data_IF_021882077081
#
_entry.id   IF_021882077081
#
_cell.length_a   1.000
_cell.length_b   1.000
_cell.length_c   1.000
_cell.angle_alpha   90.00
_cell.angle_beta   90.00
_cell.angle_gamma   90.00
#
_symmetry.space_group_name_H-M   'P 1'
#
loop_
_entity.id
_entity.type
_entity.pdbx_description
1 polymer ?
#
# COMPACT_ATOMS: atom_id res chain seq x y z
N UNK A 1 -12.98 36.55 32.99
CA UNK A 1 -12.17 35.20 33.62
C UNK A 1 -13.60 34.13 33.34
N UNK A 2 -14.87 34.33 32.83
CA UNK A 2 -15.49 33.03 32.09
C UNK A 2 -14.86 32.40 31.02
N UNK A 3 -14.39 33.13 30.08
CA UNK A 3 -13.12 32.37 29.05
C UNK A 3 -12.69 31.55 29.47
N UNK A 4 -11.95 31.29 30.66
CA UNK A 4 -10.87 30.52 30.86
C UNK A 4 -11.81 29.18 31.38
N UNK A 5 -12.69 29.16 32.28
CA UNK A 5 -13.73 28.19 32.78
C UNK A 5 -14.27 27.74 31.48
N UNK A 6 -14.74 28.40 30.67
CA UNK A 6 -15.05 27.23 29.59
C UNK A 6 -14.47 26.74 28.70
N UNK A 7 -13.00 26.91 28.41
CA UNK A 7 -11.92 26.03 28.08
C UNK A 7 -11.62 25.01 28.93
N UNK A 8 -11.44 25.16 30.09
CA UNK A 8 -11.01 24.41 30.85
C UNK A 8 -12.55 23.09 30.83
N UNK A 9 -13.18 23.31 30.74
CA UNK A 9 -14.50 22.65 30.86
C UNK A 9 -14.55 21.88 29.54
N UNK A 10 -14.15 22.24 28.65
CA UNK A 10 -13.66 22.01 27.15
C UNK A 10 -12.30 20.93 26.94
N UNK A 11 -11.48 21.48 27.94
CA UNK A 11 -10.39 20.04 27.46
C UNK A 11 -10.85 19.48 28.44
N UNK A 12 -11.47 18.93 29.43
CA UNK A 12 -11.81 18.33 30.29
C UNK A 12 -12.32 17.19 29.57
N UNK A 13 -13.91 17.61 29.06
CA UNK A 13 -14.73 16.56 28.97
C UNK A 13 -13.98 15.94 27.30
N UNK A 14 -13.37 16.96 26.31
CA UNK A 14 -12.26 16.16 25.05
C UNK A 14 -10.89 15.03 26.07
N UNK A 15 -10.68 15.27 27.35
CA UNK A 15 -9.70 14.56 27.76
C UNK A 15 -10.74 13.17 28.66
N UNK A 16 -11.67 13.37 28.34
CA UNK A 16 -12.96 11.73 29.57
C UNK A 16 -12.75 11.37 27.49
N UNK A 17 -13.54 12.14 26.79
CA UNK A 17 -13.94 11.28 25.39
C UNK A 17 -12.60 10.49 24.71
N UNK A 18 -11.63 11.10 25.06
CA UNK A 18 -10.62 10.33 24.70
C UNK A 18 -10.36 9.20 25.29
N UNK A 19 -10.26 9.19 26.82
CA UNK A 19 -10.07 7.84 27.54
C UNK A 19 -11.24 6.85 26.96
N UNK A 20 -12.19 7.78 26.65
CA UNK A 20 -13.69 6.51 26.34
C UNK A 20 -13.30 6.14 25.34
N UNK A 21 -12.73 6.48 24.10
CA UNK A 21 -12.60 6.03 22.83
C UNK A 21 -11.44 5.37 23.23
N UNK A 22 -10.43 5.09 23.44
CA UNK A 22 -8.69 4.61 23.75
C UNK A 22 -9.70 3.32 24.29
N UNK A 23 -10.19 2.96 25.30
CA UNK A 23 -10.84 2.00 25.80
C UNK A 23 -11.64 1.05 25.08
N UNK A 24 -12.67 1.49 24.16
CA UNK A 24 -13.71 0.87 23.21
C UNK A 24 -12.60 0.68 21.87
N UNK A 25 -11.37 1.42 21.60
CA UNK A 25 -10.42 0.69 20.43
C UNK A 25 -9.57 -0.66 21.04
N UNK A 26 -9.27 -0.61 22.35
CA UNK A 26 -8.58 -1.93 22.85
C UNK A 26 -9.58 -2.86 22.86
N UNK A 27 -10.84 -2.92 23.46
CA UNK A 27 -11.76 -3.85 23.48
C UNK A 27 -12.51 -4.34 22.51
N UNK A 28 -12.44 -3.11 21.42
CA UNK A 28 -12.61 -4.38 20.39
C UNK A 28 -11.67 -4.96 19.29
N UNK A 29 -9.94 -4.17 19.48
CA UNK A 29 -9.07 -5.65 19.38
C UNK A 29 -8.67 -6.37 19.93
N UNK A 30 -9.23 -6.36 20.98
CA UNK A 30 -9.01 -7.95 21.97
C UNK A 30 -10.40 -8.56 21.05
N UNK A 31 -11.45 -8.05 20.86
CA UNK A 31 -12.15 -9.63 19.79
C UNK A 31 -11.85 -9.75 18.46
N UNK A 32 -11.00 -9.04 17.86
CA UNK A 32 -10.49 -9.59 17.07
C UNK A 32 -9.56 -10.06 16.79
N UNK A 33 -8.74 -10.48 18.16
CA UNK A 33 -7.97 -11.26 18.76
C UNK A 33 -8.22 -12.45 18.61
N UNK A 34 -9.68 -13.17 19.13
CA UNK A 34 -10.01 -14.05 19.36
C UNK A 34 -10.83 -14.90 18.05
N UNK A 35 -11.20 -13.54 17.40
CA UNK A 35 -11.90 -14.31 15.78
C UNK A 35 -10.75 -14.96 14.78
N UNK A 36 -9.71 -14.83 15.15
CA UNK A 36 -8.89 -14.83 14.41
C UNK A 36 -8.43 -17.11 14.32
N UNK A 37 -8.67 -17.04 14.94
CA UNK A 37 -9.45 -18.92 14.74
C UNK A 37 -9.35 -19.46 13.22
N UNK A 38 -11.06 -19.02 13.00
CA UNK A 38 -11.71 -18.94 12.27
C UNK A 38 -11.62 -18.27 10.63
N UNK A 39 -10.63 -17.09 10.64
CA UNK A 39 -10.54 -16.21 9.96
C UNK A 39 -9.73 -16.83 8.51
N UNK A 40 -8.68 -17.82 8.98
CA UNK A 40 -8.22 -18.51 7.88
C UNK A 40 -8.67 -19.29 6.54
N UNK A 41 -10.14 -19.68 6.97
CA UNK A 41 -10.99 -20.38 6.22
C UNK A 41 -11.95 -19.11 4.91
N UNK A 42 -11.92 -18.17 5.60
CA UNK A 42 -12.89 -16.78 4.86
C UNK A 42 -11.98 -15.99 4.27
N UNK A 43 -10.04 -15.76 4.54
CA UNK A 43 -9.08 -15.16 3.83
C UNK A 43 -9.18 -15.67 2.84
N UNK A 44 -8.76 -16.72 2.19
CA UNK A 44 -8.43 -17.42 0.99
C UNK A 44 -9.06 -17.10 -0.22
N UNK A 45 -10.79 -17.54 0.15
CA UNK A 45 -11.68 -16.95 -0.95
C UNK A 45 -11.91 -15.10 -0.84
N UNK A 46 -11.67 -14.59 -0.11
CA UNK A 46 -11.66 -13.21 0.04
C UNK A 46 -10.26 -12.35 -0.57
N UNK A 47 -8.80 -13.31 -0.82
CA UNK A 47 -7.85 -12.74 -1.36
C UNK A 47 -8.19 -13.07 -3.17
N UNK A 48 -8.93 -14.13 -3.02
CA UNK A 48 -9.11 -14.77 -4.73
C UNK A 48 -9.90 -13.52 -4.84
N UNK A 49 -11.12 -13.18 -4.61
CA UNK A 49 -11.80 -11.71 -4.84
C UNK A 49 -11.22 -10.63 -5.11
N UNK A 50 -9.91 -10.57 -3.92
CA UNK A 50 -8.84 -8.86 -4.50
C UNK A 50 -8.49 -8.95 -5.82
N UNK A 51 -7.94 -10.60 -5.58
CA UNK A 51 -7.21 -10.79 -7.29
C UNK A 51 -7.91 -10.55 -8.59
N UNK A 52 -9.24 -10.99 -8.03
CA UNK A 52 -9.77 -11.19 -9.69
C UNK A 52 -10.59 -9.18 -10.18
N UNK A 53 -10.80 -8.65 -8.73
CA UNK A 53 -11.00 -7.77 -8.70
C UNK A 53 -9.73 -6.58 -9.47
N UNK A 54 -8.74 -6.70 -8.88
CA UNK A 54 -7.67 -6.34 -9.27
C UNK A 54 -7.43 -6.69 -10.82
N UNK A 55 -7.67 -7.85 -11.66
CA UNK A 55 -7.71 -8.27 -12.89
C UNK A 55 -8.38 -7.78 -13.75
N UNK A 56 -9.68 -7.73 -13.11
CA UNK A 56 -10.93 -7.06 -14.03
C UNK A 56 -10.93 -5.83 -14.33
N UNK A 57 -9.92 -5.26 -13.36
CA UNK A 57 -9.84 -3.44 -13.45
C UNK A 57 -8.61 -2.95 -14.05
N UNK A 58 -7.41 -4.25 -14.17
CA UNK A 58 -6.23 -3.76 -14.51
C UNK A 58 -6.00 -3.28 -15.71
N UNK A 59 -6.90 -3.72 -16.82
CA UNK A 59 -7.01 -2.80 -18.07
C UNK A 59 -7.13 -1.48 -17.79
N UNK A 60 -8.18 -1.47 -17.69
CA UNK A 60 -8.82 0.05 -17.78
C UNK A 60 -7.45 1.10 -16.75
N UNK A 61 -7.19 0.45 -15.58
CA UNK A 61 -5.81 1.40 -14.74
C UNK A 61 -5.04 1.33 -15.42
N UNK A 62 -4.32 0.27 -16.48
CA UNK A 62 -2.63 0.55 -16.70
C UNK A 62 -2.98 1.58 -18.34
N UNK A 63 -4.10 1.11 -18.83
CA UNK A 63 -4.67 2.04 -20.16
C UNK A 63 -4.91 4.12 -19.09
N UNK A 64 -5.53 4.00 -17.71
CA UNK A 64 -5.31 5.66 -17.43
C UNK A 64 -3.53 6.06 -16.96
N UNK A 65 -3.04 4.54 -16.68
CA UNK A 65 -1.45 5.33 -16.35
C UNK A 65 -0.99 5.86 -17.37
N UNK A 66 -0.27 6.79 -17.76
CA UNK A 66 0.11 7.74 -18.62
C UNK A 66 1.31 6.67 -18.58
N UNK A 67 2.00 6.54 -20.23
CA UNK A 67 3.20 5.60 -20.16
C UNK A 67 3.95 6.67 -19.51
N UNK A 68 4.91 6.09 -19.02
CA UNK A 68 6.30 6.43 -18.05
C UNK A 68 7.11 6.92 -18.49
N UNK A 69 7.45 8.15 -19.07
CA UNK A 69 8.31 8.94 -19.93
C UNK A 69 9.60 9.33 -18.74
N UNK A 70 10.89 7.56 -19.34
CA UNK A 70 11.74 7.95 -18.48
C UNK A 70 12.94 8.52 -19.72
N UNK A 71 14.12 9.26 -18.74
CA UNK A 71 14.99 9.30 -19.44
C UNK A 71 15.98 8.44 -19.68
N UNK A 72 16.93 8.29 -20.70
CA UNK A 72 18.11 7.60 -21.36
C UNK A 72 19.11 7.52 -20.29
N UNK A 73 19.09 6.34 -20.27
CA UNK A 73 20.42 5.54 -18.85
C UNK A 73 22.04 6.30 -19.33
N UNK A 74 22.49 7.05 -18.53
CA UNK A 74 23.59 7.55 -18.25
C UNK A 74 24.86 6.78 -18.86
N UNK A 75 24.51 5.42 -18.70
CA UNK A 75 25.98 4.68 -19.26
C UNK A 75 25.67 3.69 -20.72
N UNK A 76 24.20 4.51 -20.60
CA UNK A 76 23.86 3.78 -22.64
C UNK A 76 23.50 2.22 -22.43
N UNK A 77 22.86 1.41 -23.64
CA UNK A 77 22.75 0.54 -23.58
C UNK A 77 23.69 -0.24 -24.64
N UNK A 78 23.76 -2.03 -24.10
CA UNK A 78 25.19 -2.50 -24.21
C UNK A 78 24.67 -2.93 -25.80
N UNK A 79 23.86 -3.81 -25.40
CA UNK A 79 22.93 -4.78 -26.96
C UNK A 79 21.91 -5.15 -27.02
N UNK A 80 21.58 -5.08 -28.02
CA UNK A 80 20.42 -5.11 -28.13
C UNK A 80 19.78 -7.23 -28.12
N UNK A 81 20.93 -7.95 -27.86
CA UNK A 81 21.03 -9.06 -27.93
C UNK A 81 19.77 -9.45 -26.61
N UNK A 82 19.32 -10.73 -26.02
CA UNK A 82 18.72 -11.55 -25.08
C UNK A 82 19.87 -11.29 -23.41
N UNK A 83 19.24 -10.91 -23.12
CA UNK A 83 19.43 -10.66 -21.28
C UNK A 83 20.19 -11.91 -20.61
N UNK A 84 19.85 -12.75 -20.80
CA UNK A 84 20.30 -13.71 -20.66
C UNK A 84 21.75 -14.89 -21.62
N UNK A 85 21.54 -13.69 -22.41
CA UNK A 85 23.22 -13.69 -23.78
C UNK A 85 24.03 -12.85 -23.09
N UNK A 86 23.88 -12.00 -22.40
CA UNK A 86 24.69 -10.61 -22.15
C UNK A 86 24.18 -9.51 -22.84
N UNK A 87 23.11 -9.20 -23.17
CA UNK A 87 22.18 -8.28 -23.77
C UNK A 87 21.28 -7.46 -22.84
N UNK A 88 20.86 -6.28 -23.54
CA UNK A 88 19.72 -5.95 -22.50
C UNK A 88 17.98 -6.01 -22.95
N UNK A 89 17.58 -7.03 -23.81
CA UNK A 89 16.24 -7.28 -24.36
C UNK A 89 16.27 -8.29 -23.35
N UNK A 90 14.99 -8.51 -22.83
CA UNK A 90 14.02 -9.52 -22.56
C UNK A 90 13.51 -9.16 -20.90
N UNK A 91 13.24 -10.64 -20.35
CA UNK A 91 12.82 -10.37 -18.79
C UNK A 91 14.25 -10.49 -17.98
N UNK A 92 14.49 -9.40 -16.75
CA UNK A 92 15.47 -9.16 -16.39
C UNK A 92 15.30 -9.75 -14.75
N UNK A 93 13.91 -10.18 -14.53
CA UNK A 93 13.66 -10.84 -13.53
C UNK A 93 14.03 -9.19 -12.01
N UNK A 94 14.63 -9.64 -10.87
CA UNK A 94 14.82 -8.50 -9.78
C UNK A 94 15.69 -7.37 -10.57
N UNK A 95 16.69 -7.63 -11.59
CA UNK A 95 17.54 -6.61 -12.47
C UNK A 95 16.55 -5.37 -12.61
N UNK A 96 15.46 -5.45 -13.37
CA UNK A 96 14.53 -4.57 -13.66
C UNK A 96 14.31 -3.01 -13.11
N UNK A 97 14.22 -3.34 -11.99
CA UNK A 97 14.37 -2.42 -10.88
C UNK A 97 15.70 -1.36 -10.97
N UNK A 98 16.72 -2.19 -10.89
CA UNK A 98 17.75 -1.39 -10.82
C UNK A 98 17.95 -0.37 -11.69
N UNK A 99 17.47 -0.69 -13.15
CA UNK A 99 17.13 -0.25 -14.62
C UNK A 99 16.69 0.72 -14.74
N UNK A 100 15.67 0.96 -13.52
CA UNK A 100 14.13 1.96 -14.13
C UNK A 100 14.60 2.91 -12.70
N UNK A 101 15.95 2.82 -11.64
CA UNK A 101 16.07 3.51 -11.10
C UNK A 101 17.45 4.70 -11.59
N UNK A 102 18.27 4.02 -13.12
CA UNK A 102 19.29 4.66 -13.48
C UNK A 102 18.37 5.51 -14.98
N UNK A 103 17.13 5.31 -14.48
CA UNK A 103 16.73 6.05 -16.14
C UNK A 103 15.73 6.83 -15.25
N UNK A 104 15.70 7.14 -13.63
CA UNK A 104 14.78 7.93 -13.15
C UNK A 104 15.83 8.74 -12.66
#
# INVERSE_FOLDING_TARGET
>A
MELKIKHLRKKFAQRKLWKARRRLIYEKAEHCNKASSEASVWLLPYLCQIIDIAGKCFKEANTFRWPFILSSLSDGMKKKTCFVEGGDAGIREDQISRLIIKMN
#
